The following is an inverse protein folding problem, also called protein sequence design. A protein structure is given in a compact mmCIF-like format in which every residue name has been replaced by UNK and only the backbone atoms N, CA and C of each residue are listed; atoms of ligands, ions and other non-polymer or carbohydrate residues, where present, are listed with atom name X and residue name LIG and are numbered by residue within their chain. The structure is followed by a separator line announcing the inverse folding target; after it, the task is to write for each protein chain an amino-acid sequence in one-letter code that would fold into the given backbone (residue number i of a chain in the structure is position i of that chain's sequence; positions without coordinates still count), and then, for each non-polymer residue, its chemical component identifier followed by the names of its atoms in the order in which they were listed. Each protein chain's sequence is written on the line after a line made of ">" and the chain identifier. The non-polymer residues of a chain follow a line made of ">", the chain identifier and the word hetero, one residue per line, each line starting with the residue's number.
data_IF_220883688582
#
_entry.id   IF_220883688582
#
_cell.length_a   1.000
_cell.length_b   1.000
_cell.length_c   1.000
_cell.angle_alpha   90.00
_cell.angle_beta   90.00
_cell.angle_gamma   90.00
#
_symmetry.space_group_name_H-M   'P 1'
#
loop_
_entity.id
_entity.type
_entity.pdbx_description
1 polymer ?
#
# COMPACT_ATOMS: atom_id res chain seq x y z
N UNK A 1 -23.19 30.47 -5.63
CA UNK A 1 -22.93 29.50 -6.53
C UNK A 1 -22.58 28.19 -6.15
N UNK A 2 -23.47 27.56 -6.56
CA UNK A 2 -23.17 26.04 -5.56
C UNK A 2 -21.65 25.45 -6.56
N UNK A 3 -20.84 24.97 -6.64
CA UNK A 3 -19.95 23.85 -6.78
C UNK A 3 -20.75 23.05 -7.28
N UNK A 4 -20.69 22.69 -8.59
CA UNK A 4 -21.09 21.45 -9.20
C UNK A 4 -20.06 20.25 -9.12
N UNK A 5 -19.15 20.72 -8.96
CA UNK A 5 -17.80 19.51 -8.86
C UNK A 5 -18.04 18.70 -7.83
N UNK A 6 -18.09 17.28 -8.24
CA UNK A 6 -18.23 16.04 -7.11
C UNK A 6 -16.48 15.85 -6.92
N UNK A 7 -16.38 15.78 -5.44
CA UNK A 7 -14.79 15.67 -5.07
C UNK A 7 -14.18 14.65 -5.53
N UNK A 8 -13.53 14.52 -6.34
CA UNK A 8 -12.32 13.54 -7.11
C UNK A 8 -11.77 12.51 -5.45
N UNK A 9 -12.05 11.73 -5.55
CA UNK A 9 -11.10 10.76 -4.06
C UNK A 9 -9.34 10.90 -5.01
N UNK A 10 -8.61 11.54 -3.81
CA UNK A 10 -6.92 11.42 -4.00
C UNK A 10 -6.81 10.01 -3.90
N UNK A 11 -6.39 8.82 -4.86
CA UNK A 11 -5.61 7.70 -4.79
C UNK A 11 -4.51 7.46 -4.24
N UNK A 12 -3.45 8.22 -4.73
CA UNK A 12 -2.02 7.96 -4.87
C UNK A 12 -1.76 8.57 -3.11
N UNK A 13 -0.83 7.01 -2.52
CA UNK A 13 0.01 7.31 -1.43
C UNK A 13 1.54 7.21 -2.14
N UNK A 14 2.32 6.46 -1.01
CA UNK A 14 3.48 6.51 -1.15
C UNK A 14 4.16 5.81 -2.96
N UNK A 15 5.09 6.25 -3.11
CA UNK A 15 5.71 5.68 -4.86
C UNK A 15 5.36 4.37 -5.21
N UNK A 16 4.50 4.77 -6.21
CA UNK A 16 4.04 3.60 -6.85
C UNK A 16 2.60 3.04 -6.10
N UNK A 17 2.37 3.50 -5.23
CA UNK A 17 1.10 2.88 -4.26
C UNK A 17 -0.41 3.70 -4.70
N UNK A 18 -1.27 3.13 -4.89
CA UNK A 18 -2.73 3.38 -5.76
C UNK A 18 -3.14 2.73 -3.72
N UNK A 19 -4.55 3.84 -3.61
CA UNK A 19 -5.47 3.74 -1.79
C UNK A 19 -6.72 2.67 -2.91
N UNK A 20 -6.98 1.48 -2.45
CA UNK A 20 -8.22 0.67 -2.45
C UNK A 20 -8.97 1.10 -1.20
N UNK A 21 -10.25 1.87 -1.56
CA UNK A 21 -11.59 2.05 -0.64
C UNK A 21 -12.08 1.18 -0.59
N UNK A 22 -12.00 -0.12 -1.01
CA UNK A 22 -12.91 -1.13 -0.65
C UNK A 22 -12.47 -2.06 0.52
N UNK A 23 -10.93 -2.35 0.50
CA UNK A 23 -10.55 -2.95 1.15
C UNK A 23 -9.50 -2.86 2.19
N UNK A 24 -9.26 -1.16 2.09
CA UNK A 24 -8.25 -0.01 3.26
C UNK A 24 -7.22 -0.20 2.77
N UNK A 25 -6.75 -0.57 2.01
CA UNK A 25 -4.98 -1.30 1.74
C UNK A 25 -4.53 -0.46 0.51
N UNK A 26 -3.08 -0.36 0.38
CA UNK A 26 -2.66 0.49 -0.40
C UNK A 26 -1.96 -1.16 -1.60
N UNK A 27 -2.67 -0.80 -2.80
CA UNK A 27 -1.98 -1.65 -4.17
C UNK A 27 -0.98 -1.20 -4.10
N UNK A 28 0.18 -1.92 -4.32
CA UNK A 28 1.72 -1.22 -4.71
C UNK A 28 2.27 -2.66 -5.74
N UNK A 29 1.37 -3.08 -7.02
CA UNK A 29 1.65 -3.52 -7.61
C UNK A 29 1.76 -5.28 -7.71
N UNK A 30 2.20 -5.75 -7.08
CA UNK A 30 3.09 -6.59 -6.64
C UNK A 30 2.07 -7.71 -5.51
N UNK A 31 1.78 -6.75 -4.29
CA UNK A 31 1.41 -6.70 -2.66
C UNK A 31 0.54 -5.29 -2.94
N UNK A 32 -0.51 -5.92 -1.77
CA UNK A 32 -1.34 -4.69 -0.85
C UNK A 32 -0.52 -5.06 0.80
N UNK A 33 -0.77 -3.19 0.91
CA UNK A 33 0.12 -2.70 2.36
C UNK A 33 -0.91 -2.19 3.03
N UNK A 34 -0.85 -2.40 4.32
CA UNK A 34 -1.45 -1.71 5.60
C UNK A 34 -0.66 -0.85 5.95
N UNK A 35 -1.18 0.07 5.89
CA UNK A 35 -0.92 1.31 6.75
C UNK A 35 -0.61 1.56 7.94
N UNK A 36 -1.98 0.87 8.19
CA UNK A 36 -1.98 0.51 10.03
C UNK A 36 -1.15 0.09 10.90
N UNK A 37 -0.54 -1.23 9.90
CA UNK A 37 0.42 -2.36 10.51
C UNK A 37 2.33 -1.89 9.89
N UNK A 38 1.72 -1.20 8.84
CA UNK A 38 3.03 -0.28 8.55
C UNK A 38 3.78 -1.59 7.52
N UNK A 39 2.59 -2.77 6.98
CA UNK A 39 3.47 -3.71 6.76
C UNK A 39 2.45 -4.25 5.37
N UNK A 40 2.94 -4.97 4.89
CA UNK A 40 2.49 -6.34 3.46
C UNK A 40 1.61 -7.18 4.18
N UNK A 41 0.33 -7.32 4.03
CA UNK A 41 -0.68 -8.01 3.89
C UNK A 41 -0.17 -9.77 3.38
N UNK A 42 0.52 -9.61 2.32
CA UNK A 42 1.21 -10.84 1.52
C UNK A 42 2.48 -11.27 1.81
N UNK A 43 3.15 -12.32 1.59
CA UNK A 43 4.40 -12.18 1.42
C UNK A 43 5.20 -12.26 0.40
N UNK A 44 6.50 -11.47 0.30
CA UNK A 44 7.06 -11.41 -0.37
C UNK A 44 7.60 -12.70 -2.21
N UNK A 45 6.87 -12.72 -2.86
CA UNK A 45 6.84 -13.30 -3.65
C UNK A 45 8.16 -13.47 -4.38
N UNK A 46 9.64 -12.65 -4.35
CA UNK A 46 10.75 -13.27 -4.20
C UNK A 46 11.34 -14.26 -3.09
N UNK A 47 10.59 -14.28 -2.47
CA UNK A 47 10.88 -15.14 -1.24
C UNK A 47 12.25 -14.66 -0.10
N UNK A 48 12.91 -15.71 0.55
CA UNK A 48 14.06 -14.87 1.19
C UNK A 48 15.32 -14.28 -0.01
N UNK A 49 15.61 -14.17 -1.07
CA UNK A 49 15.83 -13.58 -1.58
C UNK A 49 15.96 -11.69 -1.47
N UNK A 50 14.61 -11.41 -1.06
CA UNK A 50 14.11 -10.10 -0.80
C UNK A 50 14.79 -9.95 0.79
N UNK A 51 15.33 -10.73 2.03
CA UNK A 51 15.72 -10.55 3.14
C UNK A 51 14.69 -11.34 4.28
N UNK A 52 14.76 -11.10 5.11
CA UNK A 52 14.32 -12.31 6.22
C UNK A 52 12.63 -12.23 6.30
N UNK A 53 12.43 -10.71 6.66
CA UNK A 53 11.09 -10.33 6.74
C UNK A 53 10.23 -10.19 5.24
N UNK A 54 9.63 -11.13 4.90
CA UNK A 54 8.62 -11.12 4.27
C UNK A 54 7.66 -10.49 3.84
N UNK A 55 7.40 -9.85 5.14
CA UNK A 55 6.19 -8.73 5.06
C UNK A 55 6.98 -7.09 5.02
N UNK A 56 7.80 -6.91 5.29
CA UNK A 56 8.20 -5.17 5.73
C UNK A 56 7.91 -4.64 4.50
N UNK A 57 7.88 -3.58 4.93
CA UNK A 57 7.75 -2.29 3.78
C UNK A 57 9.56 -1.79 3.72
N UNK A 58 10.09 -1.78 2.90
CA UNK A 58 11.15 -0.99 2.42
C UNK A 58 12.20 -0.69 3.85
N UNK A 59 12.93 -1.31 4.70
CA UNK A 59 13.42 -1.59 5.67
C UNK A 59 13.32 -1.32 6.96
N UNK A 60 12.11 -1.92 7.04
CA UNK A 60 11.38 -1.87 8.18
C UNK A 60 12.18 -2.47 9.05
N UNK A 61 13.02 -2.00 9.87
CA UNK A 61 13.94 -2.59 11.35
C UNK A 61 12.63 -1.99 12.35
N UNK A 62 11.99 -3.25 12.80
CA UNK A 62 11.21 -2.70 14.15
C UNK A 62 12.45 -2.24 15.25
#
# INVERSE_FOLDING_TARGET
>A
MQSYAEPVPFELRYPGQQWDAETNLAYNLHRYYDASTGRYVQADPIGLEGGWNRFGYVGEIQ
#
